data_IF_955815267180
#
_entry.id   IF_955815267180
#
_cell.length_a   1.000
_cell.length_b   1.000
_cell.length_c   1.000
_cell.angle_alpha   90.00
_cell.angle_beta   90.00
_cell.angle_gamma   90.00
#
_symmetry.space_group_name_H-M   'P 1'
#
loop_
_entity.id
_entity.type
_entity.pdbx_description
1 polymer ?
#
# COMPACT_ATOMS: atom_id res chain seq x y z
N UNK A 1 -13.20 0.96 1.10
CA UNK A 1 -12.53 1.62 -0.22
C UNK A 1 -11.83 -0.12 -1.21
N UNK A 2 -12.72 -1.14 -1.70
CA UNK A 2 -11.52 -1.98 -2.25
C UNK A 2 -10.98 -1.55 -2.90
N UNK A 3 -9.75 -2.37 -3.35
CA UNK A 3 -8.47 -2.14 -4.02
C UNK A 3 -8.56 -3.39 -5.45
N UNK A 4 -8.39 -3.09 -6.51
CA UNK A 4 -8.02 -3.50 -7.93
C UNK A 4 -6.77 -4.77 -7.53
N UNK A 5 -6.76 -5.62 -8.65
CA UNK A 5 -5.57 -6.77 -8.50
C UNK A 5 -4.45 -5.60 -8.69
N UNK A 6 -3.24 -6.04 -8.76
CA UNK A 6 -1.91 -5.49 -9.00
C UNK A 6 -1.73 -5.78 -10.69
N UNK A 7 -1.47 -5.50 -11.75
CA UNK A 7 -0.73 -5.58 -12.83
C UNK A 7 -0.40 -6.95 -13.42
N UNK A 8 1.00 -6.71 -12.35
CA UNK A 8 1.50 -8.20 -12.12
C UNK A 8 0.99 -9.91 -12.05
N UNK A 9 -0.31 -9.26 -11.17
CA UNK A 9 -1.13 -10.43 -10.96
C UNK A 9 -1.79 -10.38 -11.53
N UNK A 10 -2.47 -9.86 -12.72
CA UNK A 10 -3.49 -10.06 -14.04
C UNK A 10 -2.47 -10.65 -15.01
N UNK A 11 -1.17 -9.94 -15.33
CA UNK A 11 -0.13 -10.39 -16.55
C UNK A 11 0.09 -11.76 -16.07
N UNK A 12 0.66 -12.09 -14.93
CA UNK A 12 1.16 -13.18 -15.04
C UNK A 12 0.12 -14.50 -15.09
N UNK A 13 -1.39 -14.42 -14.46
CA UNK A 13 -1.90 -14.78 -14.78
C UNK A 13 -2.80 -15.31 -16.31
N UNK A 14 -2.80 -14.01 -16.96
CA UNK A 14 -3.00 -14.83 -18.25
C UNK A 14 -1.88 -15.24 -19.07
N UNK A 15 -0.49 -15.14 -18.46
CA UNK A 15 0.72 -15.98 -19.10
C UNK A 15 0.30 -17.54 -18.71
N UNK A 16 0.01 -17.45 -17.42
CA UNK A 16 -0.51 -18.80 -17.08
C UNK A 16 -1.81 -19.82 -17.64
N UNK A 17 -2.78 -19.30 -18.06
CA UNK A 17 -3.79 -19.34 -17.94
C UNK A 17 -4.24 -19.87 -19.44
N UNK A 18 -3.55 -18.89 -20.36
CA UNK A 18 -3.80 -18.55 -21.58
C UNK A 18 -2.55 -19.07 -22.64
N UNK A 19 -2.09 -20.31 -22.33
CA UNK A 19 -1.25 -21.07 -23.48
C UNK A 19 -1.64 -22.09 -24.48
N UNK A 20 -1.23 -21.85 -25.45
CA UNK A 20 -1.35 -23.16 -26.74
C UNK A 20 -0.45 -22.83 -27.72
N UNK A 21 -1.01 -23.71 -28.94
CA UNK A 21 0.17 -23.56 -29.86
C UNK A 21 -0.87 -23.03 -31.10
N UNK A 22 -2.09 -22.67 -31.17
CA UNK A 22 -2.86 -21.85 -32.28
C UNK A 22 -4.53 -21.43 -31.70
N UNK A 23 -4.47 -20.16 -31.70
CA UNK A 23 -5.86 -19.11 -30.79
C UNK A 23 -6.64 -19.78 -31.97
N UNK A 24 -8.10 -19.59 -31.18
CA UNK A 24 -9.30 -19.98 -31.74
C UNK A 24 -9.39 -18.37 -32.65
N UNK A 25 -9.74 -19.18 -34.25
CA UNK A 25 -9.90 -18.45 -35.14
C UNK A 25 -11.71 -18.70 -35.61
N UNK A 26 -12.20 -17.34 -35.68
CA UNK A 26 -13.44 -17.64 -35.86
C UNK A 26 -13.73 -16.56 -37.47
N UNK A 27 -14.72 -16.46 -38.50
CA UNK A 27 -14.53 -15.68 -39.19
C UNK A 27 -16.61 -15.73 -39.65
N UNK A 28 -16.72 -14.51 -40.20
CA UNK A 28 -18.34 -14.01 -40.07
C UNK A 28 -18.63 -14.29 -39.08
N UNK A 29 -19.95 -14.89 -39.44
CA UNK A 29 -21.20 -15.28 -38.76
C UNK A 29 -20.72 -16.26 -37.60
N UNK A 30 -19.56 -16.98 -37.63
CA UNK A 30 -19.53 -17.93 -36.56
C UNK A 30 -18.77 -17.31 -34.86
N UNK A 31 -18.37 -15.79 -35.58
CA UNK A 31 -18.00 -14.91 -34.53
C UNK A 31 -19.40 -14.90 -33.44
N UNK A 32 -20.31 -14.48 -34.28
CA UNK A 32 -21.96 -14.14 -33.15
C UNK A 32 -22.14 -15.27 -32.31
N UNK A 33 -21.87 -16.36 -33.45
CA UNK A 33 -22.34 -17.69 -32.29
C UNK A 33 -22.03 -18.13 -31.69
N UNK A 34 -20.30 -18.18 -32.08
CA UNK A 34 -19.32 -18.58 -30.38
C UNK A 34 -19.49 -17.90 -29.46
N UNK A 35 -19.66 -16.10 -29.06
CA UNK A 35 -19.98 -15.16 -28.50
C UNK A 35 -21.42 -15.66 -27.99
N UNK A 36 -22.28 -15.79 -28.15
CA UNK A 36 -23.67 -16.04 -28.14
C UNK A 36 -23.51 -17.72 -26.83
N UNK A 37 -22.78 -18.69 -27.61
CA UNK A 37 -23.04 -19.78 -26.59
C UNK A 37 -21.99 -19.62 -25.56
N UNK A 38 -21.09 -18.80 -25.70
CA UNK A 38 -19.87 -18.65 -24.55
C UNK A 38 -21.14 -17.61 -23.25
N UNK A 39 -21.86 -16.18 -23.92
CA UNK A 39 -23.08 -16.17 -23.21
C UNK A 39 -23.83 -16.90 -22.51
N UNK A 40 -24.67 -17.88 -22.72
CA UNK A 40 -25.37 -18.75 -22.30
C UNK A 40 -25.06 -19.28 -21.23
N UNK A 41 -23.48 -20.15 -21.84
CA UNK A 41 -23.09 -21.03 -20.46
C UNK A 41 -22.86 -19.61 -19.40
N UNK A 42 -21.93 -18.62 -19.85
CA UNK A 42 -21.75 -17.85 -18.42
C UNK A 42 -22.74 -17.31 -17.62
N UNK A 43 -24.14 -17.54 -18.50
CA UNK A 43 -25.49 -16.97 -17.57
C UNK A 43 -25.69 -17.93 -16.90
N UNK A 44 -25.10 -19.37 -17.16
CA UNK A 44 -25.59 -21.32 -16.01
C UNK A 44 -24.67 -21.20 -15.05
N UNK A 45 -23.63 -20.66 -15.28
CA UNK A 45 -22.31 -20.98 -14.69
C UNK A 45 -22.18 -20.38 -13.31
N UNK A 46 -22.03 -20.54 -12.10
CA UNK A 46 -21.34 -20.04 -11.13
C UNK A 46 -20.35 -19.31 -11.18
N UNK A 47 -20.17 -18.04 -10.40
CA UNK A 47 -18.86 -17.29 -10.17
C UNK A 47 -18.61 -16.18 -11.47
N UNK A 48 -19.33 -16.27 -12.57
CA UNK A 48 -19.64 -15.13 -13.71
C UNK A 48 -20.68 -14.50 -13.29
N UNK A 49 -20.48 -12.90 -13.87
CA UNK A 49 -21.54 -11.93 -13.70
C UNK A 49 -21.27 -11.49 -15.13
N UNK A 50 -22.74 -12.02 -15.71
CA UNK A 50 -22.49 -11.42 -17.11
C UNK A 50 -22.86 -9.59 -16.93
N UNK A 51 -22.49 -9.05 -17.65
CA UNK A 51 -22.48 -7.43 -17.94
C UNK A 51 -23.35 -7.37 -18.99
N UNK A 52 -24.42 -6.40 -18.84
CA UNK A 52 -25.45 -6.34 -19.93
C UNK A 52 -24.71 -4.73 -20.76
N UNK A 53 -23.93 -3.96 -19.68
CA UNK A 53 -22.75 -3.33 -20.55
C UNK A 53 -21.74 -3.18 -19.76
N UNK A 54 -20.60 -3.18 -20.69
CA UNK A 54 -19.03 -3.29 -20.29
C UNK A 54 -19.01 -1.57 -19.69
N UNK A 55 -17.91 -1.26 -18.45
CA UNK A 55 -17.65 0.00 -17.97
C UNK A 55 -16.76 0.32 -19.05
N UNK A 56 -15.89 -0.43 -19.88
CA UNK A 56 -14.86 0.35 -21.87
C UNK A 56 -16.48 1.11 -22.37
N UNK A 57 -16.28 2.22 -22.75
CA UNK A 57 -17.45 2.38 -23.24
C UNK A 57 -17.07 2.08 -24.97
N UNK A 58 -15.98 1.63 -25.58
CA UNK A 58 -15.67 1.29 -26.51
C UNK A 58 -16.87 -0.33 -26.93
N UNK A 59 -17.29 -0.97 -25.68
CA UNK A 59 -17.71 -2.55 -25.76
C UNK A 59 -19.28 -1.84 -26.04
N UNK A 60 -19.97 -0.69 -25.58
CA UNK A 60 -21.50 -0.77 -25.58
C UNK A 60 -21.86 -0.52 -26.82
N UNK A 61 -23.09 -2.03 -27.28
CA UNK A 61 -23.52 -2.18 -28.15
C UNK A 61 -22.84 -2.84 -29.03
N UNK A 62 -21.78 -3.89 -29.04
CA UNK A 62 -21.07 -4.75 -29.97
C UNK A 62 -21.83 -5.85 -29.81
N UNK A 63 -22.16 -6.78 -30.33
CA UNK A 63 -22.75 -8.12 -30.04
C UNK A 63 -22.07 -9.58 -30.87
N UNK A 64 -20.81 -9.05 -30.67
CA UNK A 64 -19.54 -10.31 -31.25
C UNK A 64 -18.91 -9.72 -29.79
N UNK A 65 -19.36 -9.23 -28.69
CA UNK A 65 -18.08 -9.03 -27.52
C UNK A 65 -18.91 -9.21 -26.27
N UNK A 66 -18.14 -10.32 -25.30
CA UNK A 66 -18.89 -10.88 -24.20
C UNK A 66 -17.68 -10.55 -23.24
N UNK A 67 -18.75 -9.13 -22.19
CA UNK A 67 -18.13 -9.28 -21.18
C UNK A 67 -18.75 -9.58 -19.70
N UNK A 68 -18.20 -9.37 -18.95
CA UNK A 68 -17.89 -10.81 -17.47
C UNK A 68 -17.64 -9.84 -16.51
N UNK A 69 -18.00 -10.47 -15.01
CA UNK A 69 -17.25 -9.93 -13.96
C UNK A 69 -17.09 -11.16 -13.44
N UNK A 70 -15.99 -11.28 -12.45
CA UNK A 70 -15.15 -12.30 -11.76
C UNK A 70 -15.19 -12.17 -10.41
N UNK A 71 -16.50 -12.25 -9.59
CA UNK A 71 -16.83 -11.62 -8.28
C UNK A 71 -15.46 -12.10 -7.48
N UNK A 72 -14.93 -11.18 -6.63
CA UNK A 72 -14.08 -11.22 -5.58
C UNK A 72 -14.30 -12.31 -4.56
N UNK A 73 -14.15 -12.92 -4.38
CA UNK A 73 -14.48 -13.68 -2.65
C UNK A 73 -13.42 -12.70 -1.54
N UNK A 74 -12.47 -11.50 -1.91
CA UNK A 74 -11.90 -10.88 -0.72
C UNK A 74 -13.09 -9.82 -0.63
N UNK A 75 -13.03 -9.12 0.76
CA UNK A 75 -13.83 -8.04 0.95
C UNK A 75 -12.57 -6.91 0.80
N UNK A 76 -11.35 -7.08 0.11
CA UNK A 76 -10.39 -6.44 0.11
C UNK A 76 -10.56 -5.89 -0.95
N UNK A 77 -10.39 -6.74 -2.04
CA UNK A 77 -10.48 -6.55 -3.74
C UNK A 77 -11.71 -6.30 -4.40
N UNK A 78 -11.64 -6.13 -5.29
CA UNK A 78 -12.42 -5.63 -6.22
C UNK A 78 -13.29 -6.81 -6.92
N UNK A 79 -14.26 -6.84 -7.74
CA UNK A 79 -14.82 -7.89 -8.62
C UNK A 79 -14.08 -7.63 -10.12
N UNK A 80 -13.49 -8.23 -10.81
CA UNK A 80 -12.48 -7.77 -11.85
C UNK A 80 -13.51 -8.62 -13.14
N UNK A 81 -13.28 -7.23 -14.16
CA UNK A 81 -14.05 -7.48 -15.34
C UNK A 81 -13.21 -7.60 -16.36
N UNK A 82 -13.79 -8.59 -17.19
CA UNK A 82 -12.94 -9.20 -18.48
C UNK A 82 -13.91 -8.77 -19.92
N UNK A 83 -13.40 -9.12 -20.68
CA UNK A 83 -14.23 -9.00 -22.13
C UNK A 83 -13.66 -9.26 -23.02
N UNK A 84 -14.59 -10.48 -23.57
CA UNK A 84 -14.47 -12.01 -24.65
C UNK A 84 -14.60 -11.01 -26.29
N UNK A 85 -13.42 -10.94 -27.35
CA UNK A 85 -13.69 -10.62 -28.52
C UNK A 85 -12.76 -10.83 -29.68
N UNK A 86 -13.37 -10.73 -30.77
CA UNK A 86 -12.08 -11.07 -31.67
C UNK A 86 -11.24 -9.81 -32.13
N UNK A 87 -10.00 -10.17 -32.51
CA UNK A 87 -9.47 -9.36 -32.90
C UNK A 87 -9.48 -8.90 -34.35
N UNK A 88 -8.55 -7.84 -35.16
CA UNK A 88 -8.43 -8.17 -36.48
C UNK A 88 -8.17 -9.34 -37.38
N UNK A 89 -7.38 -9.99 -36.88
CA UNK A 89 -6.30 -11.19 -37.26
C UNK A 89 -8.06 -12.37 -37.02
N UNK A 90 -9.07 -12.60 -36.53
CA UNK A 90 -10.21 -12.79 -35.88
C UNK A 90 -9.97 -13.91 -35.11
N UNK A 91 -8.71 -13.93 -34.44
CA UNK A 91 -8.32 -14.78 -33.11
C UNK A 91 -9.75 -14.22 -31.95
N UNK A 92 -9.93 -14.84 -31.27
CA UNK A 92 -10.93 -14.94 -29.99
C UNK A 92 -9.59 -14.71 -29.30
N UNK A 93 -9.77 -13.18 -28.61
CA UNK A 93 -8.72 -13.02 -27.15
C UNK A 93 -9.70 -12.24 -26.04
N UNK A 94 -9.09 -12.61 -24.87
CA UNK A 94 -9.61 -12.11 -23.63
C UNK A 94 -9.09 -10.94 -23.07
N UNK A 95 -9.64 -9.98 -22.40
CA UNK A 95 -9.41 -8.30 -22.01
C UNK A 95 -9.12 -8.37 -20.87
N UNK A 96 -8.30 -7.67 -19.95
CA UNK A 96 -9.11 -7.04 -18.21
C UNK A 96 -8.67 -5.27 -19.33
N UNK A 97 -9.24 -4.87 -19.16
CA UNK A 97 -8.88 -3.13 -19.19
C UNK A 97 -7.96 -3.15 -20.97
N UNK A 98 -7.74 -1.50 -21.05
CA UNK A 98 -7.39 -1.36 -22.84
C UNK A 98 -6.29 -1.84 -23.11
N UNK A 99 -4.83 -2.66 -21.74
CA UNK A 99 -3.99 -2.30 -21.93
C UNK A 99 -3.45 -4.20 -21.58
N UNK A 100 -4.51 -5.00 -21.35
CA UNK A 100 -3.93 -6.49 -20.94
C UNK A 100 -5.15 -7.27 -21.88
N UNK A 101 -4.53 -8.35 -22.84
CA UNK A 101 -4.98 -9.12 -23.39
C UNK A 101 -4.43 -10.60 -23.71
N UNK A 102 -5.06 -11.39 -23.70
CA UNK A 102 -4.53 -12.71 -24.14
C UNK A 102 -5.52 -13.83 -25.52
N UNK A 103 -4.75 -14.39 -26.36
CA UNK A 103 -5.60 -14.94 -27.20
C UNK A 103 -5.93 -16.26 -26.32
N UNK A 104 -7.26 -16.78 -26.55
CA UNK A 104 -7.90 -17.86 -25.95
C UNK A 104 -8.26 -19.03 -27.03
N UNK A 105 -6.70 -20.42 -26.03
CA UNK A 105 -6.44 -21.34 -27.57
C UNK A 105 -7.54 -22.34 -27.21
N UNK A 106 -7.85 -22.50 -26.02
CA UNK A 106 -9.04 -23.81 -25.74
C UNK A 106 -10.35 -22.77 -24.85
N UNK A 107 -11.47 -23.05 -24.79
CA UNK A 107 -12.53 -22.61 -24.14
C UNK A 107 -12.49 -22.99 -22.46
N UNK A 108 -12.38 -24.00 -22.30
CA UNK A 108 -11.69 -24.64 -21.18
C UNK A 108 -10.72 -23.54 -20.30
N UNK A 109 -10.40 -22.45 -21.14
CA UNK A 109 -9.56 -21.45 -20.53
C UNK A 109 -10.11 -20.59 -19.77
N UNK A 110 -11.14 -20.22 -20.25
CA UNK A 110 -12.03 -19.63 -19.94
C UNK A 110 -13.07 -19.72 -18.65
N UNK A 111 -13.38 -21.07 -18.99
CA UNK A 111 -14.16 -21.72 -17.91
C UNK A 111 -13.66 -22.30 -16.93
N UNK A 112 -12.57 -21.92 -16.65
CA UNK A 112 -11.43 -22.06 -15.55
C UNK A 112 -10.83 -20.85 -14.83
N UNK A 113 -11.20 -20.01 -15.71
CA UNK A 113 -10.70 -18.87 -15.28
C UNK A 113 -11.05 -18.40 -13.87
N UNK A 114 -12.76 -18.58 -13.34
CA UNK A 114 -13.13 -18.09 -11.77
C UNK A 114 -12.52 -18.79 -11.01
N UNK A 115 -12.04 -19.70 -10.77
CA UNK A 115 -11.45 -20.71 -10.04
C UNK A 115 -9.87 -20.08 -9.96
N UNK A 116 -9.52 -19.89 -10.88
CA UNK A 116 -7.54 -19.48 -10.80
C UNK A 116 -8.04 -18.34 -10.29
N UNK A 117 -8.92 -17.16 -10.59
CA UNK A 117 -9.18 -16.00 -10.10
C UNK A 117 -9.51 -16.05 -8.31
N UNK A 118 -10.10 -16.69 -8.14
CA UNK A 118 -9.79 -17.72 -6.97
C UNK A 118 -9.30 -17.94 -5.78
N UNK A 119 -8.37 -18.66 -6.59
CA UNK A 119 -6.69 -19.20 -5.68
C UNK A 119 -6.17 -17.72 -6.07
N UNK A 120 -6.02 -16.46 -6.73
CA UNK A 120 -5.32 -16.01 -7.04
C UNK A 120 -5.58 -14.54 -5.70
N UNK A 121 -7.27 -14.52 -5.30
CA UNK A 121 -7.42 -13.93 -4.81
C UNK A 121 -7.42 -14.30 -3.30
N UNK A 122 -7.24 -15.64 -3.07
CA UNK A 122 -6.87 -15.59 -1.67
C UNK A 122 -5.40 -15.67 -1.15
N UNK A 123 -4.47 -16.09 -2.43
CA UNK A 123 -2.83 -15.74 -2.33
C UNK A 123 -2.99 -14.21 -2.02
N UNK A 124 -3.59 -13.46 -2.50
CA UNK A 124 -3.16 -11.82 -2.51
C UNK A 124 -4.10 -11.22 -1.42
N UNK A 125 -4.76 -12.16 -0.70
CA UNK A 125 -5.53 -11.52 0.69
C UNK A 125 -4.79 -11.91 1.72
N UNK A 126 -4.30 -13.29 1.85
CA UNK A 126 -3.32 -13.83 2.78
C UNK A 126 -1.77 -13.27 2.74
N UNK A 127 -1.57 -12.38 1.74
CA UNK A 127 -0.26 -11.41 1.93
C UNK A 127 -0.67 -9.59 2.12
N UNK A 128 -2.04 -9.55 1.76
CA UNK A 128 -2.22 -8.13 2.15
C UNK A 128 -2.49 -8.22 3.52
N UNK A 129 -3.16 -9.17 4.26
CA UNK A 129 -3.44 -9.45 5.90
C UNK A 129 -2.06 -9.51 7.14
N UNK A 130 -1.26 -10.26 5.78
CA UNK A 130 0.18 -10.42 6.74
C UNK A 130 0.96 -8.98 6.54
N UNK A 131 1.12 -8.16 5.52
CA UNK A 131 1.73 -6.73 5.64
C UNK A 131 0.36 -5.80 6.73
N UNK A 132 -0.68 -6.23 6.83
CA UNK A 132 -1.47 -5.03 7.44
C UNK A 132 -1.02 -5.41 9.24
N UNK A 133 -1.17 -6.41 9.28
CA UNK A 133 -0.34 -7.31 10.78
C UNK A 133 1.10 -6.71 11.26
N UNK A 134 1.68 -6.87 10.26
CA UNK A 134 3.12 -6.02 10.51
C UNK A 134 2.72 -5.00 10.65
N UNK A 135 2.46 -4.08 9.94
CA UNK A 135 2.06 -2.45 10.19
C UNK A 135 1.52 -2.52 11.24
N UNK A 136 0.31 -2.82 11.95
CA UNK A 136 0.23 -2.64 13.22
C UNK A 136 0.94 -3.14 14.42
N UNK A 137 2.15 -4.33 14.21
CA UNK A 137 2.99 -5.00 15.28
C UNK A 137 4.38 -3.60 15.17
N UNK A 138 4.58 -2.95 14.21
CA UNK A 138 5.31 -1.62 13.82
C UNK A 138 5.24 -0.29 14.53
N UNK A 139 3.57 -0.32 14.35
CA UNK A 139 3.22 1.05 15.08
C UNK A 139 3.19 0.60 16.53
N UNK A 140 2.49 -0.70 17.24
CA UNK A 140 2.35 -0.77 18.46
C UNK A 140 3.92 -0.51 19.22
N UNK A 141 5.31 -0.99 18.60
CA UNK A 141 6.67 -1.35 18.91
C UNK A 141 7.02 0.46 19.09
N UNK A 142 6.42 0.75 18.21
CA UNK A 142 7.24 2.26 17.86
C UNK A 142 6.59 3.31 19.08
N UNK A 143 5.53 3.01 19.07
CA UNK A 143 4.48 3.68 20.80
C UNK A 143 5.02 3.58 21.73
N UNK A 144 5.82 2.26 21.97
CA UNK A 144 6.46 1.49 23.47
C UNK A 144 7.15 2.61 23.14
N UNK A 145 8.60 2.33 22.39
CA UNK A 145 9.47 3.52 22.32
C UNK A 145 9.46 4.46 22.42
N UNK A 146 8.27 5.12 21.58
CA UNK A 146 8.49 6.30 21.82
C UNK A 146 7.73 6.68 23.55
N UNK A 147 7.14 6.48 23.74
CA UNK A 147 6.72 6.26 25.82
C UNK A 147 8.08 6.03 26.42
N UNK A 148 8.79 5.09 25.95
CA UNK A 148 9.94 4.68 26.88
C UNK A 148 11.03 6.22 27.13
N UNK A 149 10.97 6.91 25.33
CA UNK A 149 11.99 7.81 25.31
C UNK A 149 11.44 9.11 26.03
N UNK A 150 10.28 9.38 25.84
CA UNK A 150 9.47 10.01 26.97
C UNK A 150 9.92 10.21 28.52
N UNK A 151 9.83 9.64 28.53
CA UNK A 151 9.62 9.12 30.03
C UNK A 151 11.03 9.23 30.61
N UNK A 152 12.18 8.55 29.84
CA UNK A 152 13.58 9.10 30.21
C UNK A 152 13.96 10.45 30.38
N UNK A 153 13.38 10.88 29.43
CA UNK A 153 13.75 12.33 28.84
C UNK A 153 13.07 13.04 30.18
N UNK A 154 11.68 12.97 31.12
CA UNK A 154 10.77 13.30 32.16
C UNK A 154 11.88 13.01 32.64
N UNK A 155 12.37 11.74 33.14
CA UNK A 155 13.42 11.83 34.31
C UNK A 155 14.47 12.69 34.17
N UNK A 156 15.05 12.51 33.17
CA UNK A 156 16.36 13.36 33.23
C UNK A 156 16.28 15.03 33.71
N UNK A 157 15.07 15.52 32.89
CA UNK A 157 14.62 16.91 32.76
C UNK A 157 14.19 17.41 34.33
N UNK A 158 13.56 16.47 35.22
CA UNK A 158 13.52 16.35 36.49
C UNK A 158 14.67 16.55 37.55
N UNK A 159 15.74 15.38 37.19
CA UNK A 159 17.17 15.62 37.71
C UNK A 159 17.52 16.84 37.35
N UNK A 160 17.57 17.55 36.41
CA UNK A 160 18.82 17.88 35.66
C UNK A 160 18.02 19.54 35.56
N UNK A 161 16.71 19.52 36.10
CA UNK A 161 16.01 21.00 35.79
C UNK A 161 16.14 21.34 34.72
N UNK A 162 15.61 20.93 33.47
CA UNK A 162 15.86 21.73 32.25
C UNK A 162 14.35 21.35 31.53
N UNK A 163 14.06 22.37 31.13
CA UNK A 163 12.61 22.50 29.95
C UNK A 163 13.44 21.93 28.71
N UNK A 164 12.48 21.36 28.70
CA UNK A 164 11.96 20.74 26.89
C UNK A 164 11.17 20.45 26.47
N UNK A 165 11.01 20.38 25.02
CA UNK A 165 9.65 19.49 24.27
C UNK A 165 10.39 18.50 23.13
N UNK A 166 8.87 18.04 22.39
CA UNK A 166 9.35 16.51 22.04
C UNK A 166 8.44 16.38 20.72
N UNK A 167 9.14 16.11 19.70
CA UNK A 167 8.02 16.32 18.84
C UNK A 167 8.16 14.51 17.91
N UNK A 168 7.14 13.61 17.64
CA UNK A 168 6.97 12.66 17.12
C UNK A 168 7.01 12.81 15.45
N UNK A 169 8.03 12.03 14.94
CA UNK A 169 8.52 11.96 13.88
C UNK A 169 8.34 9.99 13.06
N UNK A 170 8.40 9.77 11.86
CA UNK A 170 8.22 8.58 11.52
C UNK A 170 9.21 7.50 11.96
N UNK A 171 10.21 7.85 11.94
CA UNK A 171 11.75 7.35 12.15
C UNK A 171 12.24 7.83 13.36
N UNK A 172 12.07 8.78 13.80
CA UNK A 172 12.71 9.62 15.10
C UNK A 172 11.87 10.31 16.39
N UNK A 173 12.20 10.29 17.70
CA UNK A 173 12.09 11.42 18.21
C UNK A 173 12.86 12.98 17.97
N UNK A 174 12.47 13.49 17.71
CA UNK A 174 12.84 15.02 18.17
C UNK A 174 13.35 15.90 19.07
N UNK A 175 13.57 15.91 20.12
CA UNK A 175 13.98 16.26 21.10
C UNK A 175 14.42 18.08 21.20
N UNK A 176 14.06 18.86 21.64
CA UNK A 176 14.51 20.18 21.98
C UNK A 176 14.60 20.64 23.41
N UNK A 177 15.76 20.84 23.62
CA UNK A 177 16.07 21.56 25.12
C UNK A 177 16.30 22.83 24.93
N UNK A 178 15.78 23.37 26.11
CA UNK A 178 16.12 25.27 26.50
C UNK A 178 17.29 25.20 27.11
N UNK A 179 18.09 25.68 26.62
CA UNK A 179 20.11 25.68 27.28
C UNK A 179 19.96 27.39 28.05
N UNK A 180 19.01 28.31 27.29
CA UNK A 180 18.89 29.74 27.48
C UNK A 180 17.63 30.21 27.18
N UNK A 181 17.03 31.32 27.63
CA UNK A 181 15.85 31.86 27.09
C UNK A 181 15.70 32.38 25.25
N UNK A 182 17.12 32.72 24.67
CA UNK A 182 16.75 32.33 22.94
C UNK A 182 17.61 31.32 22.19
N UNK A 183 18.25 30.13 23.38
CA UNK A 183 19.20 28.92 22.70
C UNK A 183 18.62 27.65 22.94
N UNK A 184 17.89 26.94 22.22
CA UNK A 184 17.52 25.67 21.91
C UNK A 184 18.47 25.03 21.16
N UNK A 185 18.67 23.34 21.61
CA UNK A 185 19.20 22.13 21.22
C UNK A 185 18.36 21.77 21.34
N UNK A 186 18.78 21.14 19.63
CA UNK A 186 17.67 19.80 18.87
C UNK A 186 18.51 18.59 19.07
N UNK A 187 17.68 17.42 18.89
CA UNK A 187 18.63 16.21 19.44
C UNK A 187 17.46 15.12 18.59
N UNK A 188 17.93 15.05 17.41
CA UNK A 188 17.56 13.66 17.06
C UNK A 188 17.67 12.41 17.48
N UNK A 189 16.28 11.53 17.96
CA UNK A 189 16.70 10.10 18.75
C UNK A 189 16.37 9.10 17.77
N UNK A 190 16.95 8.39 17.07
CA UNK A 190 16.30 7.28 16.23
C UNK A 190 15.31 5.91 17.18
N UNK A 191 14.47 5.84 16.64
CA UNK A 191 14.05 4.81 17.52
C UNK A 191 14.80 3.63 17.44
N UNK A 192 15.41 2.67 16.77
CA UNK A 192 16.32 1.68 16.49
C UNK A 192 17.12 1.92 17.40
N UNK A 193 17.81 3.18 17.40
CA UNK A 193 18.96 3.14 18.49
C UNK A 193 18.72 4.29 19.54
N UNK A 194 17.64 3.89 19.96
CA UNK A 194 17.57 4.93 21.64
C UNK A 194 17.89 4.98 22.86
N UNK A 195 17.90 3.26 23.02
CA UNK A 195 18.68 2.87 23.98
C UNK A 195 20.31 3.56 24.21
N UNK A 196 21.08 2.89 23.19
CA UNK A 196 22.53 3.60 23.21
C UNK A 196 22.31 5.14 23.45
N UNK A 197 21.48 6.32 22.84
CA UNK A 197 21.38 6.81 22.59
C UNK A 197 21.16 8.10 23.59
N UNK A 198 20.01 7.28 24.53
CA UNK A 198 19.79 7.78 25.81
C UNK A 198 20.62 7.93 26.83
N UNK A 199 21.70 6.98 27.08
CA UNK A 199 22.72 6.53 27.74
C UNK A 199 23.55 8.03 27.69
N UNK A 200 23.79 8.72 26.61
CA UNK A 200 25.01 9.55 26.70
C UNK A 200 24.03 10.86 26.66
N UNK A 201 22.85 10.24 26.39
CA UNK A 201 21.93 11.80 26.33
C UNK A 201 22.13 13.04 27.75
N UNK A 202 21.66 12.40 28.54
CA UNK A 202 22.08 13.03 30.00
C UNK A 202 23.15 14.00 30.15
N UNK A 203 23.87 13.19 29.93
CA UNK A 203 25.62 13.55 29.77
C UNK A 203 26.28 14.83 28.52
N UNK A 204 25.31 14.45 27.69
CA UNK A 204 25.56 15.59 26.71
C UNK A 204 25.12 16.54 27.31
N UNK A 205 23.29 17.06 27.17
CA UNK A 205 23.10 17.99 27.65
C UNK A 205 23.57 18.71 29.06
N UNK A 206 23.68 17.80 29.96
CA UNK A 206 24.89 19.18 31.10
C UNK A 206 26.16 19.23 30.77
N UNK A 207 26.72 18.56 29.97
CA UNK A 207 28.05 19.16 29.57
C UNK A 207 27.65 20.26 28.36
N UNK A 208 26.85 20.70 27.58
CA UNK A 208 26.06 21.70 26.47
C UNK A 208 26.11 23.01 27.49
N UNK A 209 25.50 22.68 29.02
CA UNK A 209 24.63 24.18 29.87
C UNK A 209 25.91 24.27 30.52
N UNK A 210 26.91 23.43 31.01
CA UNK A 210 27.66 23.28 31.69
C UNK A 210 29.15 24.12 30.78
N UNK A 211 29.47 24.30 29.71
CA UNK A 211 30.02 25.14 28.92
C UNK A 211 29.85 26.36 28.47
N UNK A 212 28.65 25.97 28.39
CA UNK A 212 27.64 27.24 28.17
C UNK A 212 27.69 28.30 29.53
N UNK A 213 27.75 28.14 30.43
CA UNK A 213 27.66 28.86 31.57
C UNK A 213 29.19 29.32 32.42
N UNK A 214 30.44 28.28 31.59
CA UNK A 214 31.16 29.25 31.32
C UNK A 214 31.84 30.24 30.13
N UNK A 215 31.14 30.66 29.69
CA UNK A 215 31.05 31.04 28.48
C UNK A 215 30.82 31.10 27.37
N UNK A 216 31.02 29.40 26.87
CA UNK A 216 31.31 29.46 25.96
C UNK A 216 29.71 29.22 25.65
N UNK A 217 29.90 30.66 24.21
CA UNK A 217 28.28 30.06 23.14
C UNK A 217 28.36 29.17 22.19
N UNK A 218 27.31 28.51 22.12
CA UNK A 218 26.54 27.46 21.12
C UNK A 218 25.85 28.20 20.17
N UNK A 219 26.21 28.29 18.72
CA UNK A 219 24.66 28.48 17.69
C UNK A 219 24.09 26.81 17.46
N UNK A 220 23.38 26.22 18.07
CA UNK A 220 22.47 25.39 17.75
C UNK A 220 21.29 26.33 17.32
N UNK A 221 20.96 25.54 15.83
CA UNK A 221 19.95 26.22 15.45
C UNK A 221 18.93 24.67 14.75
N UNK A 222 17.49 24.47 15.06
CA UNK A 222 17.11 23.87 14.63
C UNK A 222 15.54 24.03 13.97
N UNK A 223 15.33 25.04 13.22
CA UNK A 223 13.38 25.18 12.83
C UNK A 223 13.57 26.53 11.88
N UNK A 224 13.09 26.71 10.63
CA UNK A 224 12.84 27.71 10.12
C UNK A 224 11.77 28.43 10.47
N UNK A 225 12.12 29.88 10.79
CA UNK A 225 11.61 30.66 11.50
C UNK A 225 9.76 31.01 10.80
N UNK A 226 8.99 30.79 11.55
CA UNK A 226 7.78 30.92 11.12
C UNK A 226 6.40 30.73 11.60
N UNK A 227 5.87 29.44 12.19
CA UNK A 227 5.06 28.36 11.94
C UNK A 227 4.18 27.69 13.13
N UNK A 228 5.58 27.42 14.07
CA UNK A 228 4.86 26.31 15.46
C UNK A 228 5.94 27.31 16.83
N UNK A 229 5.05 27.58 17.24
CA UNK A 229 5.51 27.52 19.27
C UNK A 229 6.10 26.19 19.74
N UNK A 230 6.81 25.53 20.24
CA UNK A 230 7.10 24.08 20.94
C UNK A 230 6.39 24.73 21.87
N UNK A 231 5.55 23.09 22.08
CA UNK A 231 4.76 23.07 23.58
C UNK A 231 6.30 22.49 25.00
N UNK A 232 6.55 23.38 25.55
CA UNK A 232 7.39 23.57 26.41
C UNK A 232 6.81 22.42 28.02
N UNK A 233 7.99 21.72 28.22
CA UNK A 233 7.40 21.17 29.67
C UNK A 233 8.93 21.48 30.07
N UNK A 234 8.16 21.79 31.79
CA UNK A 234 9.05 22.19 32.76
C UNK A 234 8.53 21.91 33.94
N UNK A 235 9.79 21.38 34.80
CA UNK A 235 9.68 20.75 36.11
C UNK A 235 10.45 21.95 36.62
N UNK A 236 9.73 22.85 38.09
CA UNK A 236 9.87 23.92 39.32
C UNK A 236 10.65 22.60 40.31
#
# INVERSE_FOLDING_TARGET
MAISLHDSTIKKLFREQFQGEMPLIKFGAEKKVLISNINKEFSAKAGFTLLKTSSYRNYRKNEAVCCFQIRSSSKYYRDQEFCLKFNEQNELIIEEGYWRNSPVYHLDQIYTLGEKMELEYKRVEANYLKRENNKLKKQKIKGLKHKAIIAKINEFAKEDKFEFSVEEYATKVKLLVRIAKSEIMAIDIPYNEFQDSLKKLQVTIKTVRELRDSGITFKIFSYPKGYWEPEWISYN
#
